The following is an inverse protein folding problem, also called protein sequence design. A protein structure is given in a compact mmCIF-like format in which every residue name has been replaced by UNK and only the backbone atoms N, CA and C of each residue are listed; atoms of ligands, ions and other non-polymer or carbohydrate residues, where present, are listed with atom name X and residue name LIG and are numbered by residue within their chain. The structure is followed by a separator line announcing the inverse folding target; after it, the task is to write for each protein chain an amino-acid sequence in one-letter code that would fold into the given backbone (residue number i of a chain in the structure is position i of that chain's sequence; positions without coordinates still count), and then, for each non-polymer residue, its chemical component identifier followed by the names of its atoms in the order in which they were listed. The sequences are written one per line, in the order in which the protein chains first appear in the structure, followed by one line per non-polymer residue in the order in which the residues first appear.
data_IF_734221062628
#
_entry.id   IF_734221062628
#
_cell.length_a   1.000
_cell.length_b   1.000
_cell.length_c   1.000
_cell.angle_alpha   90.00
_cell.angle_beta   90.00
_cell.angle_gamma   90.00
#
_symmetry.space_group_name_H-M   'P 1'
#
loop_
_entity.id
_entity.type
_entity.pdbx_description
1 polymer ?
#
# COMPACT_ATOMS: atom_id res chain seq x y z
N UNK A 1 20.61 33.83 -13.38
CA UNK A 1 21.75 32.74 -13.99
C UNK A 1 21.53 31.51 -12.59
N UNK A 2 20.78 30.65 -12.26
CA UNK A 2 20.53 29.64 -11.82
C UNK A 2 21.42 28.33 -11.79
N UNK A 3 22.34 27.82 -10.93
CA UNK A 3 23.15 26.91 -10.76
C UNK A 3 22.22 25.45 -11.57
N UNK A 4 22.78 25.41 -12.57
CA UNK A 4 22.12 23.81 -12.80
C UNK A 4 23.38 22.85 -12.84
N UNK A 5 22.97 21.72 -11.56
CA UNK A 5 24.69 20.61 -11.27
C UNK A 5 23.73 19.61 -12.11
N UNK A 6 24.62 18.68 -13.00
CA UNK A 6 24.54 17.50 -13.70
C UNK A 6 24.65 16.53 -12.60
N UNK A 7 23.86 15.19 -12.66
CA UNK A 7 24.71 13.62 -12.10
C UNK A 7 24.95 12.92 -13.30
N UNK A 8 25.81 12.20 -13.56
CA UNK A 8 26.48 11.60 -14.85
C UNK A 8 26.25 9.87 -15.14
N UNK A 9 24.59 9.97 -14.85
CA UNK A 9 24.36 8.16 -15.24
C UNK A 9 23.02 8.68 -16.08
N UNK A 10 23.16 8.59 -17.09
CA UNK A 10 22.48 8.97 -18.61
C UNK A 10 21.49 7.91 -18.51
N UNK A 11 20.37 7.26 -17.70
CA UNK A 11 19.60 6.65 -17.87
C UNK A 11 17.95 7.12 -17.43
N UNK A 12 17.73 8.33 -18.02
CA UNK A 12 15.99 8.78 -18.24
C UNK A 12 15.43 9.82 -17.75
N UNK A 13 16.04 11.24 -17.66
CA UNK A 13 15.22 11.85 -16.50
C UNK A 13 14.76 12.99 -18.03
N UNK A 14 13.60 13.11 -18.18
CA UNK A 14 12.59 14.22 -19.25
C UNK A 14 11.90 14.96 -18.28
N UNK A 15 12.59 16.00 -18.50
CA UNK A 15 11.72 17.33 -17.59
C UNK A 15 10.58 17.63 -18.35
N UNK A 16 9.33 17.35 -17.34
CA UNK A 16 8.49 17.89 -17.31
C UNK A 16 7.90 19.07 -16.64
N UNK A 17 7.77 20.03 -17.37
CA UNK A 17 8.37 21.41 -16.46
C UNK A 17 7.38 21.86 -15.14
N UNK A 18 7.76 22.67 -14.42
CA UNK A 18 6.92 23.36 -13.23
C UNK A 18 6.19 22.81 -12.44
N UNK A 19 6.38 21.00 -12.32
CA UNK A 19 5.70 20.80 -11.18
C UNK A 19 6.59 19.73 -10.46
N UNK A 20 6.40 19.94 -9.53
CA UNK A 20 7.60 18.87 -8.41
C UNK A 20 7.24 17.55 -9.05
N UNK A 21 7.65 16.78 -9.37
CA UNK A 21 7.58 15.65 -9.58
C UNK A 21 7.66 14.53 -9.18
N UNK A 22 7.39 14.95 -7.67
CA UNK A 22 8.07 13.82 -6.40
C UNK A 22 7.56 12.69 -6.14
N UNK A 23 6.52 11.76 -7.16
CA UNK A 23 6.74 10.23 -6.83
C UNK A 23 6.08 9.93 -7.81
N UNK A 24 7.67 9.30 -8.78
CA UNK A 24 7.40 8.01 -9.33
C UNK A 24 6.30 6.82 -8.98
N UNK A 25 4.96 6.63 -9.31
CA UNK A 25 4.12 6.30 -9.21
C UNK A 25 3.74 4.92 -10.50
N UNK A 26 3.82 3.81 -10.17
CA UNK A 26 3.51 2.80 -11.29
C UNK A 26 1.88 2.05 -11.02
N UNK A 27 0.83 2.37 -11.74
CA UNK A 27 -0.39 1.80 -11.32
C UNK A 27 0.01 -0.04 -11.08
N UNK A 28 1.09 -0.54 -11.54
CA UNK A 28 0.99 -1.86 -10.96
C UNK A 28 2.05 -2.26 -10.19
N UNK A 29 2.64 -1.49 -9.65
CA UNK A 29 4.25 -2.29 -9.17
C UNK A 29 4.00 -1.06 -7.97
N UNK A 30 3.17 -0.08 -7.79
CA UNK A 30 3.77 0.91 -6.69
C UNK A 30 2.20 1.92 -6.87
N UNK A 31 1.15 1.34 -6.67
CA UNK A 31 -0.14 2.19 -6.91
C UNK A 31 -0.15 2.90 -5.97
N UNK A 32 -0.55 4.28 -6.11
CA UNK A 32 -0.86 5.70 -4.86
C UNK A 32 -1.30 5.11 -3.88
N UNK A 33 -2.23 4.58 -3.98
CA UNK A 33 -3.07 4.37 -3.02
C UNK A 33 -3.27 3.54 -2.01
N UNK A 34 -1.24 2.49 -1.79
CA UNK A 34 -1.06 1.80 -1.32
C UNK A 34 0.11 2.32 -0.95
N UNK A 35 0.84 3.50 -0.84
CA UNK A 35 1.69 4.33 -0.31
C UNK A 35 1.07 5.79 0.93
N UNK A 36 1.72 5.50 1.99
CA UNK A 36 1.59 6.12 3.08
C UNK A 36 2.35 7.45 3.00
N UNK A 37 2.07 8.68 4.09
CA UNK A 37 2.76 9.95 3.71
C UNK A 37 4.32 10.14 3.93
N UNK A 38 4.72 8.94 4.47
CA UNK A 38 6.09 9.00 4.56
C UNK A 38 7.08 7.87 3.46
N UNK A 39 6.24 7.37 2.46
CA UNK A 39 7.20 6.56 1.55
C UNK A 39 6.97 5.01 2.08
N UNK A 40 5.90 4.62 3.14
CA UNK A 40 6.30 3.29 3.75
C UNK A 40 4.94 2.73 2.72
N UNK A 41 4.75 1.34 1.94
CA UNK A 41 3.98 0.78 0.89
C UNK A 41 2.92 -0.53 2.13
N UNK A 42 2.14 -0.17 1.72
CA UNK A 42 0.98 -1.37 2.26
C UNK A 42 1.62 -2.55 2.50
N UNK A 43 1.86 -3.34 1.12
CA UNK A 43 2.68 -4.47 1.12
C UNK A 43 3.96 -4.43 2.47
N UNK A 44 4.59 -3.71 2.49
CA UNK A 44 6.04 -3.58 3.68
C UNK A 44 5.01 -3.90 5.06
N UNK A 45 3.83 -3.35 5.78
CA UNK A 45 3.32 -3.70 6.82
C UNK A 45 2.82 -5.19 6.70
N UNK A 46 2.09 -5.27 5.78
CA UNK A 46 2.12 -7.14 5.81
C UNK A 46 3.07 -8.07 5.80
N UNK A 47 4.23 -7.94 5.26
CA UNK A 47 5.19 -9.00 5.07
C UNK A 47 5.87 -8.61 6.44
N UNK A 48 5.81 -7.72 7.27
CA UNK A 48 6.47 -7.27 8.96
C UNK A 48 5.52 -7.67 9.58
N UNK A 49 4.36 -8.00 9.70
CA UNK A 49 3.11 -8.28 10.58
C UNK A 49 2.23 -9.13 10.79
N UNK A 50 2.88 -9.81 9.18
CA UNK A 50 1.76 -11.22 8.98
C UNK A 50 1.83 -12.47 9.63
N UNK A 51 3.63 -12.79 10.21
CA UNK A 51 3.93 -13.85 11.05
C UNK A 51 3.52 -14.91 10.96
N UNK A 52 2.97 -15.82 11.13
CA UNK A 52 3.09 -17.31 11.39
C UNK A 52 1.72 -17.54 10.88
N UNK A 53 0.66 -16.46 10.40
CA UNK A 53 -0.55 -16.50 9.35
C UNK A 53 -0.63 -17.18 8.41
N UNK A 54 -1.04 -18.24 7.83
CA UNK A 54 -1.35 -18.94 6.49
C UNK A 54 -2.49 -19.17 6.04
N UNK A 55 -2.16 -19.51 4.60
CA UNK A 55 -3.86 -20.06 3.62
C UNK A 55 -4.55 -18.76 4.15
N UNK A 56 -6.02 -19.06 4.56
CA UNK A 56 -6.68 -18.05 4.49
C UNK A 56 -6.70 -17.08 5.53
N UNK A 57 -6.63 -17.58 6.64
CA UNK A 57 -6.31 -16.99 7.96
C UNK A 57 -4.98 -15.18 7.41
N UNK A 58 -3.99 -15.67 6.60
CA UNK A 58 -3.21 -14.96 6.35
C UNK A 58 -3.79 -13.80 5.12
N UNK A 59 -4.49 -14.53 3.98
CA UNK A 59 -5.51 -13.85 3.28
C UNK A 59 -6.65 -13.06 3.94
N UNK A 60 -7.55 -12.88 4.76
CA UNK A 60 -7.89 -12.61 5.60
C UNK A 60 -7.64 -10.96 6.41
N UNK A 61 -6.23 -11.64 7.22
CA UNK A 61 -5.42 -10.62 7.78
C UNK A 61 -4.80 -9.51 6.61
N UNK A 62 -4.70 -10.23 5.53
CA UNK A 62 -4.13 -9.00 4.67
C UNK A 62 -5.22 -8.26 4.12
N UNK A 63 -5.96 -8.58 3.62
CA UNK A 63 -7.36 -7.70 3.22
C UNK A 63 -7.33 -6.42 4.30
N UNK A 64 -7.80 -7.04 5.66
CA UNK A 64 -8.02 -6.27 6.48
C UNK A 64 -6.93 -5.15 6.15
N UNK A 65 -5.39 -5.49 6.75
CA UNK A 65 -4.73 -4.26 6.75
C UNK A 65 -4.73 -3.44 5.20
N UNK A 66 -5.02 -4.30 4.36
CA UNK A 66 -4.76 -3.56 2.51
C UNK A 66 -6.25 -2.61 3.12
N UNK A 67 -7.34 -2.72 3.72
CA UNK A 67 -8.57 -2.28 3.08
C UNK A 67 -7.96 -0.95 4.38
N UNK A 68 -7.73 -1.07 5.09
CA UNK A 68 -7.01 0.20 6.51
C UNK A 68 -6.69 0.84 5.64
N UNK A 69 -5.62 0.95 5.23
CA UNK A 69 -4.04 1.65 4.96
C UNK A 69 -4.61 2.66 3.14
N UNK A 70 -5.77 2.10 2.75
CA UNK A 70 -6.04 2.44 1.26
C UNK A 70 -7.43 3.00 1.22
N UNK A 71 -8.21 3.12 2.27
CA UNK A 71 -9.61 3.22 2.33
C UNK A 71 -9.54 4.96 1.84
N UNK A 72 -9.09 6.20 2.65
CA UNK A 72 -8.90 7.57 2.28
C UNK A 72 -8.45 7.71 0.76
N UNK A 73 -7.88 6.75 0.38
CA UNK A 73 -7.21 7.23 -1.35
C UNK A 73 -8.05 6.24 -2.21
N UNK A 74 -9.00 5.54 -2.06
CA UNK A 74 -9.56 4.69 -2.98
C UNK A 74 -10.80 4.69 -2.91
N UNK A 75 -11.43 3.75 -2.06
CA UNK A 75 -12.97 3.48 -2.27
C UNK A 75 -13.63 4.12 -0.77
N UNK A 76 -12.94 4.76 0.07
CA UNK A 76 -13.81 5.57 1.28
C UNK A 76 -14.34 4.16 2.13
N UNK A 77 -15.65 4.49 2.52
CA UNK A 77 -16.44 3.59 3.51
C UNK A 77 -16.35 2.07 2.72
N UNK A 78 -16.58 1.99 1.35
CA UNK A 78 -17.12 0.97 0.97
C UNK A 78 -15.27 -0.43 1.33
N UNK A 79 -14.25 0.55 1.51
CA UNK A 79 -13.04 -0.44 2.08
C UNK A 79 -13.13 -0.87 3.07
N UNK A 80 -13.73 0.32 4.36
CA UNK A 80 -13.80 -0.42 5.79
C UNK A 80 -14.70 -1.35 5.77
N UNK A 81 -15.98 -1.40 5.13
CA UNK A 81 -16.39 -2.65 5.06
C UNK A 81 -15.82 -3.88 4.52
N UNK A 82 -15.50 -3.84 3.37
CA UNK A 82 -14.98 -4.74 3.28
C UNK A 82 -13.74 -5.37 4.77
N UNK A 83 -12.60 -4.47 4.95
CA UNK A 83 -11.87 -4.85 5.85
C UNK A 83 -13.13 -5.28 7.22
N UNK A 84 -13.81 -4.96 7.59
CA UNK A 84 -14.40 -5.58 8.66
C UNK A 84 -15.43 -7.21 8.14
N UNK A 85 -15.28 -7.63 6.93
CA UNK A 85 -15.87 -8.56 6.39
C UNK A 85 -14.66 -9.64 6.87
N UNK A 86 -13.65 -9.21 6.62
CA UNK A 86 -12.29 -9.85 6.03
C UNK A 86 -11.94 -10.53 7.59
N UNK A 87 -12.04 -9.19 8.96
CA UNK A 87 -12.37 -9.47 10.39
C UNK A 87 -13.02 -10.34 10.63
N UNK A 88 -14.31 -10.06 10.27
CA UNK A 88 -15.24 -10.92 10.71
C UNK A 88 -15.01 -12.31 10.74
N UNK A 89 -14.62 -13.09 9.24
CA UNK A 89 -13.96 -14.49 9.20
C UNK A 89 -12.89 -14.69 9.64
N UNK A 90 -11.88 -13.85 9.82
CA UNK A 90 -10.99 -14.09 10.58
C UNK A 90 -11.21 -14.57 12.03
N UNK A 91 -12.27 -13.46 13.07
CA UNK A 91 -12.71 -14.20 14.49
C UNK A 91 -13.30 -15.19 14.12
N UNK A 92 -13.95 -15.39 13.06
CA UNK A 92 -14.93 -16.92 13.13
C UNK A 92 -14.12 -17.79 12.94
N UNK A 93 -13.09 -17.85 11.89
CA UNK A 93 -11.95 -18.94 11.70
C UNK A 93 -11.03 -19.26 13.14
N UNK A 94 -10.61 -18.14 13.44
CA UNK A 94 -10.02 -18.27 15.01
C UNK A 94 -10.73 -18.74 16.27
N UNK A 95 -11.99 -18.42 16.30
CA UNK A 95 -12.58 -19.33 17.38
C UNK A 95 -13.31 -20.45 17.11
N UNK A 96 -13.50 -21.00 16.03
CA UNK A 96 -13.64 -22.18 15.42
C UNK A 96 -12.47 -23.48 16.00
N UNK A 97 -11.15 -23.03 16.22
CA UNK A 97 -10.44 -23.76 16.28
C UNK A 97 -9.97 -23.65 17.71
N UNK A 98 -11.30 -23.31 18.50
CA UNK A 98 -10.64 -23.98 20.08
C UNK A 98 -12.14 -25.05 20.13
#
# INVERSE_FOLDING_TARGET
MGNYKFSADLESWKLLGNKMETEIYDNVTKPKHYQGKYGMEALEVVKNFIWDLAGERAYYWGNVIKYLLRFQQKNGVEDLKKARQNLDWLIEDMEEVE
#
